data_IF_931566641371
#
_entry.id   IF_931566641371
#
_cell.length_a   1.000
_cell.length_b   1.000
_cell.length_c   1.000
_cell.angle_alpha   90.00
_cell.angle_beta   90.00
_cell.angle_gamma   90.00
#
_symmetry.space_group_name_H-M   'P 1'
#
loop_
_entity.id
_entity.type
_entity.pdbx_description
1 polymer ?
#
# COMPACT_ATOMS: atom_id res chain seq x y z
N UNK A 1 -6.35 10.12 16.23
CA UNK A 1 -5.64 9.14 15.90
C UNK A 1 -4.93 8.97 15.10
N UNK A 2 -3.21 8.27 15.93
CA UNK A 2 -2.47 8.73 15.73
C UNK A 2 -1.57 7.61 14.54
N UNK A 3 -0.92 7.67 12.95
CA UNK A 3 -0.75 7.35 12.42
C UNK A 3 0.59 6.62 12.50
N UNK A 4 1.07 5.78 12.88
CA UNK A 4 2.63 5.77 12.58
C UNK A 4 3.27 6.06 11.93
N UNK A 5 4.71 6.83 11.90
CA UNK A 5 5.48 7.08 10.81
C UNK A 5 5.10 5.97 9.36
N UNK A 6 5.34 6.43 8.07
CA UNK A 6 5.33 5.36 7.08
C UNK A 6 6.27 5.06 7.54
N UNK A 7 5.84 3.79 6.97
CA UNK A 7 7.05 2.37 6.85
C UNK A 7 7.33 1.77 5.56
N UNK A 8 8.49 1.65 5.12
CA UNK A 8 9.06 1.27 3.27
C UNK A 8 8.58 0.15 3.56
N UNK A 9 7.86 -0.32 1.87
CA UNK A 9 7.55 -1.54 1.56
C UNK A 9 8.33 -1.81 0.18
N UNK A 10 8.92 -2.84 -0.18
CA UNK A 10 10.10 -3.21 -0.98
C UNK A 10 9.18 -4.15 -2.08
N UNK A 11 9.83 -3.96 -3.12
CA UNK A 11 9.80 -4.44 -4.72
C UNK A 11 8.08 -3.83 -4.89
N UNK A 12 7.80 -3.26 -4.51
CA UNK A 12 6.33 -2.66 -5.38
C UNK A 12 7.06 -1.11 -5.86
N UNK A 13 7.15 -0.65 -7.31
CA UNK A 13 7.44 0.61 -8.21
C UNK A 13 8.48 1.14 -7.72
N UNK A 14 9.04 2.41 -8.17
CA UNK A 14 10.02 3.04 -7.32
C UNK A 14 9.90 3.19 -6.19
N UNK A 15 9.27 3.67 -5.44
CA UNK A 15 8.89 3.91 -4.35
C UNK A 15 8.01 3.29 -3.70
N UNK A 16 8.02 2.60 -2.40
CA UNK A 16 6.55 2.32 -1.90
C UNK A 16 6.44 2.59 -0.41
N UNK A 17 5.09 3.27 0.00
CA UNK A 17 5.16 3.09 1.96
C UNK A 17 3.98 2.90 2.29
N UNK A 18 3.55 1.53 3.65
CA UNK A 18 2.73 2.12 4.36
C UNK A 18 2.30 3.61 5.22
N UNK A 19 1.46 3.91 5.00
CA UNK A 19 0.91 4.57 6.80
C UNK A 19 -0.32 3.74 6.86
N UNK A 20 -0.51 3.67 8.19
CA UNK A 20 -1.67 3.21 8.90
C UNK A 20 -1.30 2.27 9.79
N UNK A 21 -2.11 2.28 10.74
CA UNK A 21 -2.04 1.16 12.12
C UNK A 21 -3.25 0.11 11.86
N UNK A 22 -2.83 -1.02 13.48
CA UNK A 22 -4.19 -2.19 13.09
C UNK A 22 -5.26 -1.92 12.87
N UNK A 23 -5.96 -0.57 12.38
CA UNK A 23 -7.48 -0.50 12.45
C UNK A 23 -7.51 -0.10 11.16
N UNK A 24 -6.75 1.15 10.26
CA UNK A 24 -7.08 1.73 8.88
C UNK A 24 -5.38 1.99 8.46
N UNK A 25 -5.27 1.72 7.41
CA UNK A 25 -4.03 2.15 6.19
C UNK A 25 -4.32 2.00 4.74
N UNK A 26 -3.40 2.37 4.15
CA UNK A 26 -3.13 2.73 2.66
C UNK A 26 -1.41 2.28 2.88
N UNK A 27 -1.75 1.59 1.69
CA UNK A 27 -0.02 1.57 0.67
C UNK A 27 0.04 2.42 -0.33
N UNK A 28 0.92 3.06 -0.89
CA UNK A 28 1.31 4.27 -1.33
C UNK A 28 2.20 4.08 -2.11
N UNK A 29 2.17 3.73 -3.76
CA UNK A 29 3.33 3.69 -4.66
C UNK A 29 3.57 4.26 -5.63
N UNK A 30 4.67 4.80 -5.80
CA UNK A 30 5.45 5.45 -6.92
C UNK A 30 5.96 4.80 -8.09
N UNK A 31 5.61 4.70 -9.47
CA UNK A 31 6.05 4.64 -10.38
C UNK A 31 6.18 5.51 -11.53
N UNK A 32 6.89 5.88 -12.01
CA UNK A 32 7.26 6.97 -12.64
C UNK A 32 6.35 7.82 -12.45
N UNK A 33 5.79 8.43 -13.52
CA UNK A 33 4.71 9.54 -13.36
C UNK A 33 3.49 9.41 -12.94
N UNK A 34 3.35 8.15 -12.23
CA UNK A 34 2.45 7.37 -11.85
C UNK A 34 2.30 7.14 -10.14
N UNK A 35 0.90 7.24 -9.46
CA UNK A 35 0.97 6.88 -8.01
C UNK A 35 -0.51 6.22 -7.98
N UNK A 36 -0.17 4.64 -7.04
CA UNK A 36 -1.16 3.84 -7.03
C UNK A 36 -1.38 4.09 -5.27
N UNK A 37 -2.60 4.74 -4.75
CA UNK A 37 -2.60 4.44 -3.59
C UNK A 37 -4.12 3.02 -2.96
N UNK A 38 -3.90 2.35 -2.43
CA UNK A 38 -4.75 0.84 -2.09
C UNK A 38 -5.31 1.39 -0.77
N UNK A 39 -6.62 1.27 -0.44
CA UNK A 39 -6.85 0.55 0.84
C UNK A 39 -7.34 -0.35 1.26
N UNK A 40 -7.21 -1.22 1.91
CA UNK A 40 -7.84 -2.56 2.47
C UNK A 40 -8.60 -2.34 3.15
N UNK A 41 -9.91 -2.16 3.43
CA UNK A 41 -10.92 -2.38 4.42
C UNK A 41 -11.49 -4.27 5.21
N UNK A 42 -11.95 -3.68 6.07
CA UNK A 42 -12.49 -5.06 6.90
C UNK A 42 -11.59 -5.70 7.95
N UNK A 43 -12.01 -6.85 8.48
CA UNK A 43 -11.32 -7.08 10.21
C UNK A 43 -9.96 -7.74 9.60
N UNK A 44 -9.36 -8.11 8.80
CA UNK A 44 -8.05 -8.23 8.99
C UNK A 44 -7.11 -7.48 9.53
N UNK A 45 -6.41 -8.68 10.10
CA UNK A 45 -4.90 -7.82 10.60
C UNK A 45 -4.15 -7.15 9.82
N UNK A 46 -2.87 -6.31 10.44
CA UNK A 46 -2.26 -4.91 9.07
C UNK A 46 -1.72 -5.82 8.28
N UNK A 47 -0.92 -7.31 8.42
CA UNK A 47 0.07 -7.91 7.89
C UNK A 47 -0.92 -8.59 6.61
N UNK A 48 -1.67 -8.75 6.85
CA UNK A 48 -2.73 -9.28 5.90
C UNK A 48 -3.61 -7.85 4.46
N UNK A 49 -3.93 -6.90 5.45
CA UNK A 49 -4.18 -5.53 4.91
C UNK A 49 -3.04 -5.31 3.69
N UNK A 50 -2.15 -5.38 4.53
CA UNK A 50 -0.50 -4.93 3.35
C UNK A 50 -0.36 -5.46 2.74
N UNK A 51 -0.26 -6.95 2.61
CA UNK A 51 -0.25 -7.66 1.56
C UNK A 51 -1.33 -7.66 0.56
N UNK A 52 -2.53 -7.98 1.01
CA UNK A 52 -3.58 -7.66 0.05
C UNK A 52 -3.60 -6.47 -0.60
N UNK A 53 -2.77 -4.93 -0.36
CA UNK A 53 -2.52 -3.99 -1.26
C UNK A 53 -2.01 -4.03 -1.57
N UNK A 54 -0.83 -4.69 -1.72
CA UNK A 54 0.37 -5.16 -2.89
C UNK A 54 0.06 -5.56 -3.87
N UNK A 55 -0.54 -6.85 -3.52
CA UNK A 55 -1.16 -7.51 -4.70
C UNK A 55 -2.24 -6.99 -5.17
N UNK A 56 -2.79 -5.80 -5.05
CA UNK A 56 -3.82 -5.13 -6.24
C UNK A 56 -2.59 -4.10 -6.52
N UNK A 57 -2.24 -3.61 -5.65
CA UNK A 57 -1.14 -1.93 -6.55
C UNK A 57 0.17 -3.12 -7.59
N UNK A 58 0.16 -4.14 -7.60
CA UNK A 58 1.01 -4.69 -8.65
C UNK A 58 0.05 -5.10 -9.79
N UNK A 59 -1.10 -5.09 -9.29
CA UNK A 59 -2.01 -5.60 -10.59
C UNK A 59 -2.47 -4.01 -11.53
N UNK A 60 -2.72 -3.17 -10.83
CA UNK A 60 -3.13 -1.70 -11.16
C UNK A 60 -1.87 -1.41 -11.97
N UNK A 61 -0.12 -1.26 -11.55
CA UNK A 61 0.43 -0.84 -12.15
C UNK A 61 0.73 -1.53 -13.39
N UNK A 62 0.16 -2.90 -13.57
CA UNK A 62 0.69 -2.94 -14.49
C UNK A 62 -0.29 -3.13 -15.85
N UNK A 63 -1.38 -2.68 -14.95
CA UNK A 63 -2.27 -2.28 -16.09
C UNK A 63 -1.96 -0.55 -16.46
N UNK A 64 -1.62 0.30 -15.66
CA UNK A 64 -1.18 1.75 -16.17
C UNK A 64 -0.01 1.78 -17.02
N UNK A 65 0.84 0.53 -17.08
CA UNK A 65 2.02 0.60 -17.97
C UNK A 65 3.30 0.06 -17.27
#
# INVERSE_FOLDING_TARGET
KKFERPRPVDGLGEEAFWLGNNKMGALYVLNKNRMVRVSVGGPDEEGSKIEKSKKLAEKALKRLG
#
